data_IF_555716501001
#
_entry.id   IF_555716501001
#
_cell.length_a   1.000
_cell.length_b   1.000
_cell.length_c   1.000
_cell.angle_alpha   90.00
_cell.angle_beta   90.00
_cell.angle_gamma   90.00
#
_symmetry.space_group_name_H-M   'P 1'
#
loop_
_entity.id
_entity.type
_entity.pdbx_description
1 polymer ?
#
# COMPACT_ATOMS: atom_id res chain seq x y z
N UNK A 1 53.39 11.30 42.73
CA UNK A 1 51.97 11.19 43.08
C UNK A 1 51.24 10.49 41.41
N UNK A 2 50.93 9.41 41.11
CA UNK A 2 50.36 8.70 40.43
C UNK A 2 49.02 9.41 40.02
N UNK A 3 48.39 9.44 38.55
CA UNK A 3 47.30 9.67 38.29
C UNK A 3 46.40 7.95 38.59
N UNK A 4 45.13 8.54 39.30
CA UNK A 4 44.11 7.03 39.27
C UNK A 4 43.67 6.94 37.95
N UNK A 5 43.38 5.54 38.00
CA UNK A 5 42.76 4.87 36.36
C UNK A 5 41.20 5.15 36.97
N UNK A 6 40.41 5.67 36.40
CA UNK A 6 39.16 5.34 36.09
C UNK A 6 38.90 4.25 35.19
N UNK A 7 37.79 3.46 36.15
CA UNK A 7 37.22 2.30 35.76
C UNK A 7 36.23 2.51 34.53
N UNK A 8 36.19 1.94 33.33
CA UNK A 8 35.35 1.70 32.17
C UNK A 8 34.61 0.95 32.82
N UNK A 9 32.83 1.65 32.91
CA UNK A 9 31.82 0.43 33.13
C UNK A 9 31.69 -0.23 31.72
N UNK A 10 31.74 -1.70 31.91
CA UNK A 10 31.01 -2.77 30.74
C UNK A 10 29.95 -2.76 30.59
N UNK A 11 28.86 -2.02 29.82
CA UNK A 11 27.64 -2.22 29.49
C UNK A 11 27.53 -3.24 29.50
N UNK A 12 26.54 -4.45 30.64
CA UNK A 12 25.96 -5.55 29.97
C UNK A 12 24.76 -5.82 28.61
N UNK A 13 25.04 -6.26 27.93
CA UNK A 13 24.28 -6.83 26.60
C UNK A 13 22.60 -7.46 27.91
N UNK A 14 22.27 -7.27 27.01
CA UNK A 14 20.77 -7.93 27.24
C UNK A 14 20.38 -9.60 27.18
N UNK A 15 20.33 -9.96 28.29
CA UNK A 15 20.13 -11.15 27.86
C UNK A 15 19.08 -12.02 27.30
N UNK A 16 18.86 -12.58 26.85
CA UNK A 16 18.18 -13.38 25.60
C UNK A 16 17.76 -14.73 26.53
N UNK A 17 16.23 -13.86 27.15
CA UNK A 17 15.86 -14.84 27.93
C UNK A 17 14.81 -15.75 27.20
N UNK A 18 15.40 -17.07 27.15
CA UNK A 18 15.03 -18.27 26.17
C UNK A 18 13.89 -18.94 27.14
N UNK A 19 12.99 -18.56 27.12
CA UNK A 19 11.81 -18.98 27.57
C UNK A 19 10.67 -19.90 26.50
N UNK A 20 11.07 -21.17 26.53
CA UNK A 20 10.82 -22.36 25.69
C UNK A 20 9.56 -22.55 26.24
N UNK A 21 8.62 -21.76 26.07
CA UNK A 21 7.08 -22.29 26.21
C UNK A 21 6.90 -22.12 24.71
N UNK A 22 6.59 -23.63 24.05
CA UNK A 22 5.98 -23.73 22.87
C UNK A 22 4.47 -23.80 22.87
N UNK A 23 4.45 -22.26 23.02
CA UNK A 23 3.11 -21.97 22.64
C UNK A 23 2.47 -22.65 21.06
N UNK A 24 1.53 -23.43 21.01
CA UNK A 24 1.30 -23.92 19.55
C UNK A 24 0.57 -22.54 18.63
N UNK A 25 1.47 -22.47 17.82
CA UNK A 25 1.09 -21.17 16.71
C UNK A 25 -0.63 -21.15 16.54
N UNK A 26 -1.18 -19.99 16.51
CA UNK A 26 -2.48 -19.93 16.25
C UNK A 26 -3.08 -20.96 14.57
N UNK A 27 -4.08 -21.18 14.51
CA UNK A 27 -4.28 -22.91 13.18
C UNK A 27 -4.33 -21.28 11.70
N UNK A 28 -3.99 -21.73 10.98
CA UNK A 28 -3.80 -21.09 9.90
C UNK A 28 -2.18 -20.25 9.66
N UNK A 29 -1.80 -20.05 10.51
CA UNK A 29 -0.28 -19.55 10.86
C UNK A 29 0.70 -20.53 10.87
N UNK A 30 2.09 -20.25 10.28
CA UNK A 30 3.45 -21.30 10.19
C UNK A 30 4.59 -20.19 10.69
N UNK A 31 5.57 -20.39 11.38
CA UNK A 31 7.09 -19.80 11.80
C UNK A 31 7.39 -19.33 9.85
N UNK A 32 7.80 -18.40 10.16
CA UNK A 32 9.00 -18.05 8.96
C UNK A 32 10.41 -18.71 9.85
N UNK A 33 11.25 -19.43 8.14
CA UNK A 33 12.36 -19.46 9.10
C UNK A 33 13.15 -17.99 9.41
N UNK A 34 14.15 -18.11 10.59
CA UNK A 34 14.63 -17.04 10.88
C UNK A 34 15.72 -16.57 9.80
N UNK A 35 16.57 -17.87 8.93
CA UNK A 35 17.20 -17.24 8.02
C UNK A 35 16.42 -16.95 6.82
N UNK A 36 15.72 -16.80 6.35
CA UNK A 36 14.79 -15.83 5.65
C UNK A 36 14.49 -14.24 5.45
N UNK A 37 14.77 -14.06 7.23
CA UNK A 37 14.35 -12.93 7.39
C UNK A 37 15.49 -11.89 7.38
N UNK A 38 15.69 -10.84 7.37
CA UNK A 38 16.58 -9.80 7.68
C UNK A 38 16.43 -9.41 9.36
N UNK A 39 17.79 -9.67 9.96
CA UNK A 39 18.01 -9.78 11.39
C UNK A 39 18.52 -8.43 11.93
N UNK A 40 18.85 -7.54 10.43
CA UNK A 40 19.54 -5.89 11.15
C UNK A 40 18.66 -5.23 12.15
N UNK A 41 19.04 -4.24 12.96
CA UNK A 41 18.51 -3.96 14.07
C UNK A 41 17.16 -2.87 13.40
N UNK A 42 16.51 -2.40 13.87
CA UNK A 42 15.45 -1.38 13.19
C UNK A 42 16.19 0.50 12.39
N UNK A 43 16.94 0.93 13.11
CA UNK A 43 18.36 1.76 13.14
C UNK A 43 19.13 1.14 12.09
N UNK A 44 19.51 0.37 12.04
CA UNK A 44 19.94 -0.43 10.69
C UNK A 44 19.47 -0.08 9.69
N UNK A 45 18.67 -0.76 9.44
CA UNK A 45 17.20 -0.83 8.43
C UNK A 45 16.95 0.55 8.22
N UNK A 46 16.63 1.14 8.86
CA UNK A 46 16.17 2.74 9.16
C UNK A 46 17.24 3.18 8.18
N UNK A 47 18.33 3.52 8.79
CA UNK A 47 19.23 3.88 7.96
C UNK A 47 19.58 3.57 6.31
N UNK A 48 19.41 2.09 6.28
CA UNK A 48 19.67 2.01 5.16
C UNK A 48 18.62 2.32 3.91
N UNK A 49 16.85 2.11 4.26
CA UNK A 49 16.16 2.62 3.28
C UNK A 49 15.97 4.45 3.05
N UNK A 50 17.37 4.84 3.63
CA UNK A 50 17.35 6.58 3.49
C UNK A 50 18.42 6.50 2.39
N UNK A 51 19.22 5.30 2.05
CA UNK A 51 20.39 5.59 0.55
C UNK A 51 19.27 5.21 -0.44
N UNK A 52 20.03 5.29 -1.60
CA UNK A 52 19.66 4.82 -2.70
C UNK A 52 20.76 3.38 -3.40
N UNK A 53 20.05 2.69 -3.36
CA UNK A 53 20.53 1.09 -3.55
C UNK A 53 20.16 0.47 -5.08
N UNK A 54 21.39 -0.21 -5.68
CA UNK A 54 21.22 -0.75 -7.06
C UNK A 54 19.91 -1.12 -7.83
N UNK A 55 19.05 -1.10 -8.57
CA UNK A 55 18.59 -2.25 -8.84
C UNK A 55 18.77 -3.54 -9.79
N UNK A 56 19.07 -4.25 -9.17
CA UNK A 56 20.21 -5.65 -9.75
C UNK A 56 18.97 -6.61 -10.53
N UNK A 57 17.41 -6.38 -10.02
CA UNK A 57 15.98 -7.43 -10.23
C UNK A 57 14.71 -6.73 -10.75
N UNK A 58 13.88 -7.18 -11.02
CA UNK A 58 12.46 -6.90 -10.88
C UNK A 58 12.03 -7.47 -9.58
N UNK A 59 12.22 -7.49 -8.58
CA UNK A 59 12.07 -7.66 -7.14
C UNK A 59 12.49 -6.06 -6.12
N UNK A 60 11.53 -5.74 -6.48
CA UNK A 60 11.54 -4.25 -6.01
C UNK A 60 10.64 -3.87 -5.18
N UNK A 61 10.39 -3.83 -3.75
CA UNK A 61 9.24 -2.93 -3.47
C UNK A 61 9.39 -0.97 -3.59
N UNK A 62 8.20 -0.64 -3.85
CA UNK A 62 8.62 1.02 -3.82
C UNK A 62 7.28 1.82 -3.24
N UNK A 63 7.96 2.76 -2.53
CA UNK A 63 7.24 3.22 -1.43
C UNK A 63 7.73 4.57 -1.65
N UNK A 64 6.57 5.46 -1.31
CA UNK A 64 6.52 6.91 -1.67
C UNK A 64 6.23 8.05 -0.28
N UNK A 65 6.98 8.81 -0.07
CA UNK A 65 6.89 9.76 0.80
C UNK A 65 7.05 10.83 0.92
N UNK A 66 6.48 12.10 0.30
CA UNK A 66 6.71 13.37 -0.37
C UNK A 66 8.03 14.00 0.39
N UNK A 67 7.85 13.78 1.85
CA UNK A 67 9.09 14.67 2.93
C UNK A 67 9.88 13.93 3.28
N UNK A 68 10.06 12.64 2.42
CA UNK A 68 11.31 11.73 3.31
C UNK A 68 10.84 10.73 4.40
N UNK A 69 11.47 9.96 4.45
CA UNK A 69 11.10 8.72 5.57
C UNK A 69 11.37 9.25 7.11
N UNK A 70 12.34 10.06 7.10
CA UNK A 70 12.26 10.36 8.66
C UNK A 70 10.87 11.62 8.63
N UNK A 71 10.57 11.84 7.85
CA UNK A 71 8.65 13.02 8.29
C UNK A 71 7.92 12.07 8.44
N UNK A 72 7.77 10.63 7.70
CA UNK A 72 6.78 9.71 8.37
C UNK A 72 6.46 9.49 9.68
N UNK A 73 5.15 9.17 10.12
CA UNK A 73 4.55 8.99 11.09
C UNK A 73 5.20 7.32 11.77
N UNK A 74 5.75 7.14 13.25
CA UNK A 74 6.57 6.69 13.47
C UNK A 74 5.91 4.63 13.27
N UNK A 75 4.56 4.98 13.04
CA UNK A 75 3.93 3.49 12.68
C UNK A 75 4.41 3.14 11.18
N UNK A 76 4.25 4.18 10.34
CA UNK A 76 4.55 4.34 9.09
C UNK A 76 5.83 3.48 8.83
N UNK A 77 6.80 4.44 9.42
CA UNK A 77 8.21 4.08 9.23
C UNK A 77 8.14 2.42 9.99
N UNK A 78 7.59 1.72 11.07
CA UNK A 78 7.96 0.48 11.37
C UNK A 78 7.20 -0.76 10.26
N UNK A 79 6.12 -0.01 9.25
CA UNK A 79 5.52 -0.58 8.58
C UNK A 79 6.65 -1.33 7.70
N UNK A 80 7.45 -0.01 6.78
CA UNK A 80 8.47 -0.70 5.82
C UNK A 80 9.10 -1.16 6.42
N UNK A 81 9.95 -0.99 7.48
CA UNK A 81 11.08 -1.77 8.12
C UNK A 81 10.33 -3.25 8.34
N UNK A 82 9.30 -3.35 8.85
CA UNK A 82 8.43 -4.44 8.68
C UNK A 82 8.62 -5.13 7.77
N UNK A 83 8.78 -4.36 5.92
CA UNK A 83 8.39 -5.03 4.91
C UNK A 83 10.07 -5.54 5.26
N UNK A 84 11.18 -4.36 4.96
CA UNK A 84 12.53 -5.57 5.17
C UNK A 84 12.75 -6.84 5.50
N UNK A 85 12.30 -6.37 7.22
CA UNK A 85 12.40 -7.74 7.60
C UNK A 85 11.93 -9.21 7.22
N UNK A 86 10.56 -8.75 6.61
CA UNK A 86 9.39 -9.56 6.28
C UNK A 86 10.42 -10.53 5.13
N UNK A 87 10.70 -9.92 4.02
CA UNK A 87 11.20 -9.82 3.06
C UNK A 87 12.90 -10.60 2.58
N UNK A 88 13.12 -10.52 3.37
CA UNK A 88 14.68 -10.51 4.02
C UNK A 88 15.67 -10.48 2.60
N UNK A 89 16.73 -10.60 2.02
CA UNK A 89 17.71 -10.53 0.96
C UNK A 89 17.02 -10.61 -0.59
N UNK A 90 15.86 -10.87 -0.73
CA UNK A 90 15.40 -11.35 -1.88
C UNK A 90 14.99 -10.57 -2.52
N UNK A 91 14.10 -9.23 -1.65
CA UNK A 91 13.92 -8.52 -2.29
C UNK A 91 14.33 -6.89 -2.07
N UNK A 92 14.34 -5.79 -2.92
CA UNK A 92 15.06 -4.68 -2.32
C UNK A 92 13.85 -3.67 -2.06
N UNK A 93 13.53 -2.77 -0.83
CA UNK A 93 12.47 -2.05 -0.58
C UNK A 93 13.32 -0.86 -0.90
N UNK A 94 12.73 0.08 -1.63
CA UNK A 94 13.25 1.20 -2.23
C UNK A 94 11.96 2.55 -1.38
N UNK A 95 12.45 3.38 -0.71
CA UNK A 95 11.55 4.64 -0.18
C UNK A 95 11.95 5.75 -1.13
N UNK A 96 11.38 6.09 -1.64
CA UNK A 96 11.52 7.51 -2.90
C UNK A 96 10.85 8.59 -1.80
N UNK A 97 11.10 9.97 -2.27
CA UNK A 97 11.01 10.76 -2.03
C UNK A 97 11.09 12.44 -2.56
N UNK A 98 10.62 13.33 -2.16
CA UNK A 98 10.43 14.49 -3.53
C UNK A 98 11.60 15.68 -2.90
N UNK A 99 12.21 15.28 -1.63
CA UNK A 99 13.10 16.25 -1.27
C UNK A 99 14.17 16.63 -1.54
N UNK A 100 14.80 17.89 -2.35
CA UNK A 100 15.83 18.32 -2.91
C UNK A 100 17.03 17.73 -2.19
N UNK A 101 17.84 17.49 -3.01
CA UNK A 101 19.31 16.94 -2.30
C UNK A 101 19.14 15.69 -1.51
N UNK A 102 18.40 14.95 -1.53
CA UNK A 102 18.19 13.60 -1.21
C UNK A 102 18.73 12.28 -1.70
N UNK A 103 19.26 11.42 -0.83
CA UNK A 103 20.04 10.41 -1.39
C UNK A 103 18.54 9.79 -2.56
N UNK A 104 17.42 9.50 -1.76
CA UNK A 104 16.36 8.87 -1.97
C UNK A 104 15.34 9.60 -3.36
N UNK A 105 16.10 10.83 -3.34
CA UNK A 105 14.78 11.93 -4.63
C UNK A 105 14.44 11.22 -5.80
N UNK A 106 13.34 11.41 -6.06
CA UNK A 106 12.47 10.25 -6.83
C UNK A 106 13.75 10.81 -8.55
N UNK A 107 14.38 11.94 -8.29
CA UNK A 107 14.79 12.15 -9.54
C UNK A 107 16.52 11.53 -10.03
N UNK A 108 16.82 10.66 -8.58
CA UNK A 108 17.61 9.51 -9.14
C UNK A 108 16.92 8.91 -9.93
N UNK A 109 15.89 8.20 -10.02
CA UNK A 109 15.44 6.99 -10.53
C UNK A 109 14.44 7.16 -12.17
N UNK A 110 14.12 8.54 -12.28
CA UNK A 110 13.17 8.35 -13.23
C UNK A 110 13.61 10.29 -14.07
N UNK A 111 13.54 10.32 -15.09
CA UNK A 111 13.30 11.50 -15.90
C UNK A 111 12.57 12.74 -15.31
N UNK A 112 12.30 13.63 -15.55
CA UNK A 112 11.52 14.95 -14.95
C UNK A 112 10.83 14.56 -16.36
N UNK A 113 10.79 14.27 -17.48
CA UNK A 113 9.59 14.61 -18.59
C UNK A 113 8.50 13.13 -18.27
N UNK A 114 9.01 12.47 -17.31
CA UNK A 114 7.71 11.64 -16.45
C UNK A 114 6.84 12.38 -15.73
N UNK A 115 7.34 13.36 -15.14
CA UNK A 115 6.43 14.47 -14.37
C UNK A 115 5.93 15.80 -14.87
N UNK A 116 4.72 15.98 -14.41
CA UNK A 116 4.22 17.49 -15.18
C UNK A 116 5.34 18.67 -14.55
N UNK A 117 4.82 19.68 -14.82
CA UNK A 117 5.89 20.96 -14.40
C UNK A 117 5.31 21.43 -12.76
N UNK A 118 4.42 21.03 -12.80
CA UNK A 118 4.03 21.32 -11.24
C UNK A 118 4.55 20.50 -10.42
N UNK A 119 5.16 19.17 -10.52
CA UNK A 119 5.50 18.05 -9.82
C UNK A 119 7.32 18.42 -10.02
N UNK A 120 7.81 18.75 -11.02
CA UNK A 120 9.09 19.19 -11.31
C UNK A 120 9.69 20.47 -10.09
N UNK A 121 8.84 21.36 -10.50
CA UNK A 121 8.68 22.74 -9.82
C UNK A 121 8.42 23.18 -8.14
N UNK A 122 7.65 21.58 -7.64
CA UNK A 122 7.64 22.25 -6.98
C UNK A 122 6.30 23.19 -6.36
N UNK A 123 5.63 23.46 -7.13
CA UNK A 123 4.39 24.03 -7.54
C UNK A 123 2.79 23.11 -7.09
N UNK A 124 2.74 21.90 -7.06
CA UNK A 124 1.80 21.53 -6.72
C UNK A 124 0.99 21.71 -5.45
N UNK A 125 -0.23 21.96 -5.79
CA UNK A 125 -0.93 21.97 -4.04
C UNK A 125 -1.76 21.95 -4.24
N UNK A 126 -3.00 21.78 -3.11
CA UNK A 126 -4.59 21.41 -2.46
C UNK A 126 -4.01 20.41 -1.33
N UNK A 127 -4.83 19.42 -0.78
CA UNK A 127 -4.88 19.11 0.30
C UNK A 127 -4.60 17.64 0.36
N UNK A 128 -4.68 17.01 -0.79
CA UNK A 128 -4.09 15.65 -1.10
C UNK A 128 -2.41 15.81 -2.10
N UNK A 129 -1.84 16.67 -1.68
CA UNK A 129 -0.75 16.98 -2.76
C UNK A 129 0.28 15.83 -2.36
N UNK A 130 0.67 15.08 -1.19
CA UNK A 130 1.67 13.58 -0.67
C UNK A 130 1.14 12.43 -1.85
N UNK A 131 -0.85 12.38 -1.37
CA UNK A 131 -1.52 11.35 -2.73
C UNK A 131 -1.40 11.07 -3.57
N UNK A 132 -1.59 12.20 -4.40
CA UNK A 132 -1.20 12.82 -5.39
C UNK A 132 0.19 12.87 -6.01
N UNK A 133 1.44 13.51 -5.19
CA UNK A 133 3.06 12.93 -5.83
C UNK A 133 2.96 11.18 -5.78
N UNK A 134 2.08 10.50 -4.79
CA UNK A 134 2.49 8.97 -5.10
C UNK A 134 1.96 8.84 -6.37
N UNK A 135 0.55 8.95 -6.49
CA UNK A 135 -0.18 8.39 -8.06
C UNK A 135 0.90 8.78 -9.18
N UNK A 136 1.51 10.21 -9.44
CA UNK A 136 2.56 9.90 -10.58
C UNK A 136 3.73 9.75 -10.16
N UNK A 137 4.30 9.38 -8.82
CA UNK A 137 5.74 8.55 -9.08
C UNK A 137 5.93 7.29 -9.24
N UNK A 138 4.37 6.44 -8.83
CA UNK A 138 4.08 4.43 -8.88
C UNK A 138 4.46 4.47 -10.22
N UNK A 139 3.54 4.97 -11.12
CA UNK A 139 3.48 4.08 -12.70
C UNK A 139 4.82 4.28 -13.26
N UNK A 140 5.55 5.19 -13.27
CA UNK A 140 7.14 5.11 -13.89
C UNK A 140 8.02 4.22 -13.18
N UNK A 141 7.97 4.52 -12.13
CA UNK A 141 8.91 3.53 -11.23
C UNK A 141 8.68 1.57 -11.35
N UNK A 142 7.75 1.55 -11.53
CA UNK A 142 6.92 0.50 -11.84
C UNK A 142 7.42 -0.09 -13.37
N UNK A 143 6.61 0.99 -14.61
CA UNK A 143 7.39 0.65 -15.80
C UNK A 143 8.62 0.20 -16.25
N UNK A 144 9.72 1.65 -15.70
CA UNK A 144 11.10 1.14 -15.79
C UNK A 144 11.68 0.51 -14.88
N UNK A 145 11.30 -0.26 -13.87
CA UNK A 145 12.48 -1.28 -12.90
C UNK A 145 11.49 -2.46 -12.52
N UNK A 146 10.19 -2.62 -12.70
CA UNK A 146 9.65 -3.83 -12.25
C UNK A 146 8.85 -3.84 -10.97
N UNK A 147 8.39 -4.88 -10.23
CA UNK A 147 7.98 -5.01 -9.03
C UNK A 147 7.13 -4.37 -8.75
N UNK A 148 7.22 -3.97 -7.21
CA UNK A 148 5.57 -3.86 -6.60
C UNK A 148 5.70 -2.41 -5.91
N UNK A 149 4.76 -1.63 -6.20
CA UNK A 149 4.19 -0.59 -5.25
C UNK A 149 3.71 -1.16 -4.42
N UNK A 150 3.53 -0.73 -2.94
CA UNK A 150 3.16 -0.31 -1.58
C UNK A 150 2.83 0.87 -1.48
N UNK A 151 1.50 1.13 -0.92
CA UNK A 151 1.16 2.31 -0.28
C UNK A 151 2.14 2.34 1.35
N UNK A 152 2.55 3.03 1.82
CA UNK A 152 3.64 3.27 3.06
C UNK A 152 2.43 3.26 4.43
N UNK A 153 1.27 3.33 4.28
CA UNK A 153 0.31 2.51 5.55
C UNK A 153 0.19 1.87 5.22
N UNK A 154 0.97 0.70 4.81
CA UNK A 154 0.21 -0.76 4.35
C UNK A 154 1.40 -2.02 5.01
N UNK A 155 0.57 -2.50 6.16
CA UNK A 155 0.61 -3.87 7.09
C UNK A 155 1.02 -5.06 5.39
N UNK A 156 2.26 -6.16 5.57
CA UNK A 156 2.42 -7.03 4.98
C UNK A 156 2.24 -8.21 5.76
N UNK A 157 1.20 -8.98 5.71
CA UNK A 157 1.34 -10.04 6.07
C UNK A 157 1.36 -11.87 5.26
N UNK A 158 2.08 -11.64 4.34
CA UNK A 158 2.18 -12.73 3.64
C UNK A 158 3.46 -12.11 2.63
N UNK A 159 4.59 -12.62 2.29
CA UNK A 159 5.63 -12.72 1.37
C UNK A 159 5.07 -12.57 -0.24
N UNK A 160 5.13 -11.47 -1.13
CA UNK A 160 5.29 -10.69 -2.14
C UNK A 160 4.93 -12.08 -3.14
N UNK A 161 5.97 -12.98 -3.12
CA UNK A 161 6.39 -13.98 -3.84
C UNK A 161 4.61 -14.21 -4.25
N UNK A 162 4.56 -15.01 -2.68
CA UNK A 162 3.17 -15.76 -2.56
C UNK A 162 2.08 -15.46 -2.71
N UNK A 163 1.55 -13.94 -2.74
CA UNK A 163 0.57 -13.03 -2.91
C UNK A 163 0.77 -12.84 -4.43
N UNK A 164 1.52 -13.03 -5.14
CA UNK A 164 1.65 -12.62 -6.94
C UNK A 164 2.53 -12.40 -7.46
N UNK A 165 4.09 -12.75 -7.31
CA UNK A 165 4.97 -12.44 -8.12
C UNK A 165 5.20 -13.93 -8.48
N UNK A 166 5.55 -15.03 -7.77
CA UNK A 166 5.87 -16.57 -8.66
C UNK A 166 4.80 -16.35 -9.84
N UNK A 167 3.61 -15.88 -9.69
CA UNK A 167 3.03 -16.29 -10.74
C UNK A 167 2.98 -15.21 -11.99
N UNK A 168 3.45 -13.52 -11.70
CA UNK A 168 4.01 -12.79 -12.57
C UNK A 168 5.47 -13.52 -13.25
N UNK A 169 6.00 -13.88 -12.50
CA UNK A 169 7.24 -14.45 -13.00
C UNK A 169 7.26 -15.43 -13.54
N UNK A 170 6.54 -16.47 -13.63
CA UNK A 170 6.07 -17.40 -14.43
C UNK A 170 6.00 -17.73 -15.55
N UNK A 171 6.94 -18.02 -16.57
CA UNK A 171 6.53 -17.70 -18.15
C UNK A 171 4.99 -18.89 -18.90
N UNK A 172 5.02 -19.58 -17.78
CA UNK A 172 4.01 -20.76 -18.23
C UNK A 172 2.54 -19.95 -17.76
N UNK A 173 2.56 -18.70 -16.63
CA UNK A 173 1.28 -18.09 -17.18
C UNK A 173 1.04 -16.89 -17.64
N UNK A 174 -0.44 -16.71 -17.79
CA UNK A 174 -0.45 -15.50 -19.14
C UNK A 174 -0.61 -14.12 -17.68
N UNK A 175 0.01 -14.01 -16.56
CA UNK A 175 0.01 -12.94 -16.13
C UNK A 175 0.96 -12.19 -15.64
N UNK A 176 1.10 -10.67 -16.16
CA UNK A 176 2.02 -9.35 -16.42
C UNK A 176 1.75 -8.71 -15.23
N UNK A 177 0.44 -8.35 -14.49
CA UNK A 177 0.56 -7.37 -13.55
C UNK A 177 -0.49 -8.17 -12.88
N UNK A 178 -0.52 -7.65 -11.29
CA UNK A 178 -1.26 -8.35 -10.06
C UNK A 178 -1.56 -7.10 -8.97
N UNK A 179 -2.41 -7.38 -8.42
CA UNK A 179 -3.36 -5.82 -7.69
C UNK A 179 -4.50 -6.33 -6.68
N UNK A 180 -5.26 -5.71 -6.10
CA UNK A 180 -6.35 -5.87 -5.41
C UNK A 180 -7.26 -4.91 -6.00
N UNK A 181 -8.98 -5.78 -6.01
CA UNK A 181 -9.69 -4.97 -6.89
C UNK A 181 -10.85 -5.00 -6.00
N UNK A 182 -11.92 -3.91 -5.93
CA UNK A 182 -12.89 -3.74 -4.76
C UNK A 182 -13.93 -2.98 -5.62
N UNK A 183 -15.53 -3.06 -5.55
CA UNK A 183 -16.65 -2.43 -6.17
C UNK A 183 -16.55 -0.76 -5.63
N UNK A 184 -16.03 -0.07 -6.76
CA UNK A 184 -15.98 1.37 -6.82
C UNK A 184 -17.74 1.87 -7.55
N UNK A 185 -17.73 1.32 -7.81
CA UNK A 185 -19.69 1.64 -8.09
C UNK A 185 -20.45 0.06 -8.74
N UNK A 186 -21.98 0.03 -8.26
CA UNK A 186 -22.53 -0.97 -8.51
C UNK A 186 -22.36 -1.94 -9.50
N UNK A 187 -21.92 -3.07 -9.42
CA UNK A 187 -21.25 -4.19 -10.07
C UNK A 187 -20.20 -3.77 -10.94
N UNK A 188 -19.16 -2.86 -10.48
CA UNK A 188 -18.31 -2.66 -11.10
C UNK A 188 -16.93 -2.77 -10.41
N UNK A 189 -15.96 -3.63 -10.37
CA UNK A 189 -14.94 -3.83 -9.61
C UNK A 189 -13.57 -3.05 -10.42
N UNK A 190 -12.78 -2.29 -9.46
CA UNK A 190 -12.10 -1.42 -10.16
C UNK A 190 -10.42 -1.89 -9.23
N UNK A 191 -9.26 -1.79 -10.37
CA UNK A 191 -8.31 -2.19 -9.47
C UNK A 191 -7.72 -1.04 -8.26
N UNK A 192 -7.01 -1.39 -7.35
CA UNK A 192 -6.75 -0.27 -6.40
C UNK A 192 -4.97 -0.47 -6.50
N UNK A 193 -4.56 1.27 -6.39
CA UNK A 193 -3.55 1.75 -7.02
C UNK A 193 -2.44 1.66 -5.75
N UNK A 194 -3.31 1.06 -4.45
CA UNK A 194 -2.26 0.90 -3.28
C UNK A 194 -0.95 -0.32 -3.50
N UNK A 195 -1.75 -1.03 -4.25
CA UNK A 195 -0.65 -2.38 -4.13
C UNK A 195 -0.91 -2.60 -6.05
N UNK A 196 0.27 -2.70 -6.32
CA UNK A 196 0.91 -2.94 -8.31
C UNK A 196 1.86 -3.76 -8.11
N UNK A 197 1.83 -4.97 -8.52
CA UNK A 197 2.69 -5.41 -8.74
C UNK A 197 2.95 -5.68 -10.60
N UNK A 198 4.09 -5.39 -10.94
CA UNK A 198 3.98 -5.76 -12.75
C UNK A 198 5.84 -6.08 -13.35
N UNK A 199 5.88 -6.56 -14.46
CA UNK A 199 7.15 -6.88 -14.73
C UNK A 199 7.93 -5.43 -15.19
N UNK A 200 9.23 -5.47 -15.58
CA UNK A 200 9.80 -4.21 -16.25
C UNK A 200 9.00 -3.95 -17.57
N UNK A 201 8.32 -2.97 -18.35
CA UNK A 201 8.27 -2.52 -19.11
C UNK A 201 6.43 -2.63 -20.40
N UNK A 202 6.25 -2.73 -18.79
CA UNK A 202 4.24 -3.32 -18.89
C UNK A 202 3.97 -2.15 -19.68
N UNK A 203 3.08 -2.60 -20.46
CA UNK A 203 2.65 -1.14 -21.67
C UNK A 203 1.65 -1.40 -20.55
N UNK A 204 0.69 -1.46 -20.26
CA UNK A 204 -0.54 -1.13 -19.49
C UNK A 204 -0.35 -0.04 -18.18
N UNK A 205 0.97 -0.65 -17.66
CA UNK A 205 0.99 1.04 -16.95
C UNK A 205 2.20 1.60 -17.93
N UNK A 206 2.69 1.85 -18.60
CA UNK A 206 3.27 3.15 -19.13
C UNK A 206 1.67 3.93 -20.10
N UNK A 207 0.82 3.00 -20.68
CA UNK A 207 -0.63 3.75 -21.03
C UNK A 207 -1.61 4.42 -19.53
N UNK A 208 -1.26 3.81 -19.03
CA UNK A 208 -1.94 4.01 -17.46
C UNK A 208 -1.29 5.66 -16.43
N UNK A 209 0.06 5.63 -17.09
CA UNK A 209 0.73 6.66 -16.84
C UNK A 209 0.89 7.71 -17.86
N UNK A 210 0.69 7.66 -19.11
CA UNK A 210 0.19 8.73 -19.94
C UNK A 210 -0.90 9.53 -19.63
N UNK A 211 -1.63 8.70 -19.54
CA UNK A 211 -3.32 9.44 -19.33
C UNK A 211 -3.07 10.03 -18.20
N UNK A 212 -2.20 9.77 -16.69
CA UNK A 212 -2.61 10.39 -15.56
C UNK A 212 -1.66 11.64 -15.92
N UNK A 213 -1.12 11.13 -16.68
CA UNK A 213 0.08 12.53 -17.15
C UNK A 213 -0.38 13.84 -17.95
N UNK A 214 -1.23 13.40 -18.77
CA UNK A 214 -1.82 14.38 -19.11
C UNK A 214 -3.06 15.13 -18.52
N UNK A 215 -3.69 14.61 -18.09
CA UNK A 215 -4.70 15.41 -16.66
C UNK A 215 -3.97 16.47 -16.11
N UNK A 216 -2.45 16.29 -15.87
CA UNK A 216 -1.49 17.47 -14.93
C UNK A 216 -1.54 18.81 -16.35
N UNK A 217 -1.03 18.53 -17.43
CA UNK A 217 -1.06 19.10 -18.13
C UNK A 217 -1.24 20.48 -17.45
N UNK A 218 -0.80 21.75 -17.58
CA UNK A 218 -0.99 23.57 -16.81
C UNK A 218 -1.89 23.06 -15.76
N UNK A 219 -1.87 22.77 -14.66
CA UNK A 219 -2.76 22.47 -13.77
C UNK A 219 -1.62 22.30 -12.25
N UNK A 220 -1.77 22.28 -11.17
CA UNK A 220 -1.14 22.46 -10.08
C UNK A 220 -1.99 21.23 -9.00
N UNK A 221 -3.18 21.25 -8.89
CA UNK A 221 -4.38 20.24 -8.48
C UNK A 221 -5.08 19.34 -8.97
N UNK A 222 -5.89 18.39 -8.65
CA UNK A 222 -6.55 17.30 -9.15
C UNK A 222 -7.65 18.22 -9.61
N UNK A 223 -8.15 19.61 -8.95
CA UNK A 223 -9.51 19.68 -8.76
C UNK A 223 -10.36 19.52 -10.29
N UNK A 224 -10.82 18.99 -10.83
CA UNK A 224 -11.75 19.18 -11.94
C UNK A 224 -11.54 18.03 -13.20
N UNK A 225 -10.47 17.10 -12.58
CA UNK A 225 -9.73 15.76 -13.31
C UNK A 225 -11.16 15.21 -13.81
N UNK A 226 -12.15 14.95 -13.06
CA UNK A 226 -13.40 14.39 -13.63
C UNK A 226 -13.98 14.81 -14.81
N UNK A 227 -13.54 16.02 -15.14
CA UNK A 227 -13.92 17.18 -16.18
C UNK A 227 -13.52 16.83 -17.30
N UNK A 228 -12.02 16.18 -17.40
CA UNK A 228 -10.90 16.52 -18.38
C UNK A 228 -11.39 15.98 -19.65
N UNK A 229 -11.22 15.91 -21.02
CA UNK A 229 -11.50 15.36 -22.21
C UNK A 229 -11.14 14.02 -21.90
N UNK A 230 -10.42 13.38 -21.49
CA UNK A 230 -10.01 11.46 -21.51
C UNK A 230 -10.87 11.32 -20.34
N UNK A 231 -11.42 11.58 -19.36
CA UNK A 231 -11.86 10.99 -18.42
C UNK A 231 -13.92 11.31 -18.25
N UNK A 232 -13.87 12.47 -18.68
CA UNK A 232 -15.65 13.03 -18.66
C UNK A 232 -16.67 11.71 -19.03
N UNK A 233 -16.11 11.07 -19.91
CA UNK A 233 -17.60 10.29 -20.57
C UNK A 233 -17.74 8.94 -19.52
N UNK A 234 -16.81 9.35 -18.37
CA UNK A 234 -17.02 7.78 -17.39
C UNK A 234 -17.97 8.32 -16.12
N UNK A 235 -18.54 7.32 -15.89
CA UNK A 235 -19.56 8.08 -14.69
C UNK A 235 -18.25 7.88 -13.46
N UNK A 236 -19.29 8.60 -12.46
CA UNK A 236 -18.32 9.52 -11.66
C UNK A 236 -18.07 8.45 -10.62
N UNK A 237 -16.87 8.06 -9.95
CA UNK A 237 -16.47 7.16 -8.51
C UNK A 237 -17.62 7.22 -7.47
N UNK A 238 -17.97 6.31 -6.89
CA UNK A 238 -19.06 6.33 -5.74
C UNK A 238 -18.06 6.04 -4.34
N UNK A 239 -17.99 6.76 -3.53
CA UNK A 239 -17.45 5.83 -2.14
C UNK A 239 -18.93 5.60 -1.87
N UNK A 240 -18.25 4.48 -0.73
CA UNK A 240 -19.20 4.03 0.35
C UNK A 240 -20.22 4.38 0.97
N UNK A 241 -21.26 4.64 0.51
CA UNK A 241 -22.50 5.65 0.96
C UNK A 241 -23.06 5.16 1.85
N UNK A 242 -23.26 3.56 2.36
CA UNK A 242 -24.49 3.09 3.12
C UNK A 242 -23.89 4.01 4.66
N UNK A 243 -22.78 5.14 4.49
CA UNK A 243 -22.56 5.28 6.33
C UNK A 243 -22.74 6.53 5.76
N UNK A 244 -22.83 7.66 4.63
CA UNK A 244 -23.00 9.28 4.85
C UNK A 244 -24.36 9.34 3.99
N UNK A 245 -24.87 10.23 5.84
CA UNK A 245 -25.96 11.02 5.25
C UNK A 245 -25.25 11.94 4.67
N UNK A 246 -25.60 12.26 3.51
CA UNK A 246 -24.79 13.37 2.65
C UNK A 246 -25.45 14.29 2.06
N UNK A 247 -25.60 15.08 2.49
CA UNK A 247 -27.20 16.27 1.79
C UNK A 247 -26.54 16.46 -0.11
N UNK A 248 -25.08 16.40 0.01
CA UNK A 248 -24.52 16.90 -1.41
C UNK A 248 -24.19 15.80 -2.14
N UNK A 249 -24.50 14.69 -2.44
CA UNK A 249 -23.93 13.22 -3.07
C UNK A 249 -23.15 13.51 -4.26
N UNK A 250 -23.71 14.26 -4.82
CA UNK A 250 -23.10 14.81 -6.08
C UNK A 250 -21.75 15.17 -6.22
N UNK A 251 -21.64 16.26 -5.46
CA UNK A 251 -20.13 17.55 -5.23
C UNK A 251 -19.35 16.43 -4.60
N UNK A 252 -19.88 15.68 -3.63
CA UNK A 252 -19.01 14.47 -3.03
C UNK A 252 -18.77 13.23 -3.63
N UNK A 253 -19.07 12.60 -4.65
CA UNK A 253 -18.59 11.84 -5.80
C UNK A 253 -17.54 13.04 -6.88
N UNK A 254 -17.82 14.22 -7.40
CA UNK A 254 -16.87 14.44 -7.90
C UNK A 254 -15.54 15.12 -7.46
N UNK A 255 -15.51 16.14 -5.84
CA UNK A 255 -14.47 15.08 -5.13
C UNK A 255 -13.91 14.04 -5.02
N UNK A 256 -14.45 13.26 -5.00
CA UNK A 256 -13.93 11.73 -4.92
C UNK A 256 -13.26 11.39 -6.02
N UNK A 257 -14.14 11.81 -7.10
CA UNK A 257 -13.42 11.05 -8.49
C UNK A 257 -12.00 12.03 -9.10
N UNK A 258 -12.21 13.02 -8.92
CA UNK A 258 -11.02 13.80 -8.58
C UNK A 258 -9.68 13.71 -7.84
N UNK A 259 -10.03 13.09 -6.47
CA UNK A 259 -8.80 12.49 -5.58
C UNK A 259 -8.19 11.06 -6.42
N UNK A 260 -9.50 10.22 -6.91
CA UNK A 260 -9.22 9.06 -7.61
C UNK A 260 -9.21 8.91 -9.40
N UNK A 261 -8.16 10.21 -9.47
CA UNK A 261 -8.35 10.60 -10.78
C UNK A 261 -7.40 9.16 -11.71
N UNK A 262 -6.57 8.74 -10.95
CA UNK A 262 -5.73 7.88 -10.87
C UNK A 262 -6.49 6.47 -11.40
N UNK A 263 -7.50 6.01 -10.67
CA UNK A 263 -8.62 5.24 -10.79
C UNK A 263 -9.11 5.27 -11.88
N UNK A 264 -9.60 6.55 -12.43
CA UNK A 264 -10.62 6.80 -13.60
C UNK A 264 -10.02 6.48 -14.89
N UNK A 265 -8.31 7.10 -14.85
CA UNK A 265 -7.90 6.24 -15.64
C UNK A 265 -7.37 4.57 -16.17
N UNK A 266 -7.15 4.58 -15.11
CA UNK A 266 -7.75 2.90 -15.62
C UNK A 266 -8.66 2.25 -15.89
N UNK A 267 -9.83 2.95 -15.53
CA UNK A 267 -11.43 2.78 -15.76
C UNK A 267 -11.37 2.94 -17.30
N UNK A 268 -10.50 3.86 -17.79
CA UNK A 268 -10.61 4.23 -19.15
C UNK A 268 -10.09 3.25 -19.67
N UNK A 269 -8.85 3.32 -19.01
CA UNK A 269 -7.66 2.03 -20.17
C UNK A 269 -8.29 0.16 -20.39
N UNK A 270 -9.29 0.36 -19.11
CA UNK A 270 -9.33 -1.46 -19.34
C UNK A 270 -10.28 -1.43 -20.19
N UNK A 271 -11.13 -0.27 -20.91
CA UNK A 271 -12.55 -0.28 -21.71
C UNK A 271 -11.95 0.09 -22.89
N UNK A 272 -10.76 0.22 -23.10
CA UNK A 272 -9.47 1.15 -24.10
C UNK A 272 -9.09 -0.02 -25.20
N UNK A 273 -9.69 -0.11 -26.57
CA UNK A 273 -9.14 -0.61 -28.13
C UNK A 273 -8.55 0.25 -28.37
N UNK A 274 -6.96 0.73 -28.52
CA UNK A 274 -6.08 1.52 -29.71
C UNK A 274 -6.15 0.83 -30.95
N UNK A 275 -6.48 1.53 -31.98
CA UNK A 275 -6.35 0.78 -33.00
C UNK A 275 -5.28 1.51 -33.62
N UNK A 276 -4.23 2.11 -33.40
CA UNK A 276 -3.03 2.62 -33.94
C UNK A 276 -1.96 1.27 -33.60
N UNK A 277 -2.28 0.66 -32.47
CA UNK A 277 -0.87 -0.20 -31.86
C UNK A 277 -1.52 -1.27 -31.43
N UNK A 278 -2.72 -1.49 -31.89
CA UNK A 278 -3.38 -3.25 -31.51
C UNK A 278 -3.67 -3.04 -29.87
N UNK A 279 -3.42 -2.05 -29.11
CA UNK A 279 -3.66 -2.43 -27.50
C UNK A 279 -4.96 -2.75 -27.51
N UNK A 280 -5.91 -3.49 -26.71
CA UNK A 280 -6.75 -4.27 -25.93
C UNK A 280 -6.98 -4.27 -24.52
N UNK A 281 -7.46 -3.14 -23.90
CA UNK A 281 -7.25 -3.29 -22.72
C UNK A 281 -8.54 -4.69 -21.92
N UNK A 282 -9.81 -4.18 -22.69
CA UNK A 282 -10.63 -5.32 -22.59
C UNK A 282 -9.91 -6.72 -22.21
N UNK A 283 -9.39 -6.95 -23.08
CA UNK A 283 -8.58 -8.70 -22.83
C UNK A 283 -7.62 -8.68 -22.12
N UNK A 284 -6.41 -7.34 -21.85
CA UNK A 284 -5.69 -7.34 -20.95
C UNK A 284 -6.15 -7.41 -20.08
N UNK A 285 -7.32 -6.52 -19.28
CA UNK A 285 -7.67 -6.60 -17.65
C UNK A 285 -8.26 -7.87 -17.96
N UNK A 286 -9.20 -9.15 -18.46
CA UNK A 286 -9.72 -10.57 -18.31
C UNK A 286 -8.63 -11.37 -18.58
N UNK A 287 -7.30 -11.67 -18.77
CA UNK A 287 -6.49 -12.57 -19.27
C UNK A 287 -5.06 -12.16 -18.44
N UNK A 288 -4.63 -11.02 -18.46
CA UNK A 288 -3.47 -10.64 -18.14
C UNK A 288 -3.26 -10.46 -16.59
N UNK A 289 -3.92 -10.09 -16.05
CA UNK A 289 -4.28 -9.56 -14.62
C UNK A 289 -4.31 -10.45 -13.71
N UNK A 290 -3.49 -10.47 -12.32
CA UNK A 290 -3.93 -11.32 -11.32
C UNK A 290 -4.34 -10.92 -10.49
N UNK A 291 -5.82 -10.82 -10.21
CA UNK A 291 -6.59 -10.12 -9.11
C UNK A 291 -7.04 -11.17 -8.18
N UNK A 292 -7.05 -9.76 -6.76
CA UNK A 292 -7.34 -10.45 -5.99
C UNK A 292 -8.52 -9.29 -4.79
N UNK A 293 -9.39 -10.28 -4.51
CA UNK A 293 -10.91 -9.42 -3.84
C UNK A 293 -10.15 -8.55 -2.61
N UNK A 294 -10.41 -7.02 -2.62
CA UNK A 294 -9.70 -6.24 -1.52
C UNK A 294 -10.35 -6.54 -0.61
N UNK A 295 -11.49 -6.80 -0.40
CA UNK A 295 -12.31 -6.80 1.18
C UNK A 295 -11.88 -7.74 1.86
N UNK A 296 -11.03 -9.01 1.11
CA UNK A 296 -10.59 -10.30 1.69
C UNK A 296 -9.28 -9.86 1.91
N UNK A 297 -8.39 -9.01 0.80
CA UNK A 297 -6.74 -9.24 1.25
C UNK A 297 -6.37 -7.98 1.44
N UNK A 298 -6.86 -7.08 1.66
CA UNK A 298 -6.79 -5.64 2.33
C UNK A 298 -6.96 -4.94 3.33
N UNK A 299 -8.66 -5.12 3.25
CA UNK A 299 -9.46 -4.06 4.02
C UNK A 299 -10.23 -5.08 5.06
N UNK A 300 -9.28 -6.47 4.81
CA UNK A 300 -9.93 -7.89 6.02
C UNK A 300 -10.46 -6.82 7.14
N UNK A 301 -9.47 -6.40 7.97
CA UNK A 301 -9.28 -5.60 9.42
C UNK A 301 -10.50 -4.64 9.52
N UNK A 302 -10.37 -3.58 7.82
CA UNK A 302 -11.72 -2.85 8.56
C UNK A 302 -13.19 -3.37 8.61
N UNK A 303 -13.46 -4.22 7.11
CA UNK A 303 -14.46 -5.07 7.48
C UNK A 303 -15.00 -5.58 8.65
N UNK A 304 -14.17 -6.42 9.53
CA UNK A 304 -14.78 -6.96 10.84
C UNK A 304 -15.12 -6.10 12.41
N UNK A 305 -14.86 -4.85 11.97
CA UNK A 305 -14.54 -3.40 12.88
C UNK A 305 -16.00 -2.72 12.22
N UNK A 306 -16.40 -3.11 11.01
CA UNK A 306 -17.57 -1.86 10.23
C UNK A 306 -16.75 -0.84 10.34
N UNK A 307 -15.37 -0.99 9.90
CA UNK A 307 -15.09 0.29 9.62
C UNK A 307 -14.57 1.50 10.34
N UNK A 308 -14.50 0.78 11.87
CA UNK A 308 -14.41 2.16 12.98
C UNK A 308 -12.96 1.45 13.38
N UNK A 309 -12.34 2.96 13.01
CA UNK A 309 -10.93 3.12 13.73
C UNK A 309 -10.85 2.95 15.06
N UNK A 310 -11.51 3.53 15.74
CA UNK A 310 -11.90 3.33 17.34
C UNK A 310 -11.89 2.09 17.84
N UNK A 311 -12.89 1.36 17.33
CA UNK A 311 -13.10 0.14 17.64
C UNK A 311 -11.58 -1.20 17.28
N UNK A 312 -11.05 -0.68 16.27
CA UNK A 312 -9.87 -1.25 16.00
C UNK A 312 -8.59 -1.08 16.56
N UNK A 313 -8.17 0.51 17.56
CA UNK A 313 -7.76 1.08 17.87
C UNK A 313 -7.95 0.07 19.85
N UNK A 314 -8.98 0.75 20.25
CA UNK A 314 -9.38 -0.46 21.37
C UNK A 314 -9.05 -1.94 21.82
N UNK A 315 -9.06 -2.69 20.25
CA UNK A 315 -8.80 -4.29 20.07
C UNK A 315 -7.12 -4.25 19.83
N UNK A 316 -6.81 -2.83 19.66
CA UNK A 316 -5.04 -2.98 19.39
C UNK A 316 -4.32 -3.03 20.51
N UNK A 317 -4.68 -2.00 21.78
CA UNK A 317 -4.27 -1.18 22.63
C UNK A 317 -4.57 -2.18 23.75
N UNK A 318 -5.24 -3.10 23.85
CA UNK A 318 -5.58 -3.77 24.63
C UNK A 318 -4.22 -4.82 25.23
N UNK A 319 -4.10 -5.45 26.45
CA UNK A 319 -2.86 -5.91 27.00
C UNK A 319 -3.41 -7.14 26.52
N UNK A 320 -1.93 -8.14 25.60
CA UNK A 320 -2.57 -10.04 25.68
C UNK A 320 -1.74 -10.25 26.61
N UNK A 321 -0.83 -9.70 26.83
CA UNK A 321 -0.10 -10.49 28.24
C UNK A 321 1.29 -9.89 29.49
N UNK A 322 1.24 -10.18 30.06
CA UNK A 322 2.00 -9.68 31.13
C UNK A 322 1.46 -9.63 32.46
N UNK A 323 2.02 -9.11 33.75
CA UNK A 323 1.40 -8.95 34.87
C UNK A 323 -0.85 -8.46 34.86
N UNK A 324 -1.13 -9.70 35.20
CA UNK A 324 -2.57 -8.98 35.77
C UNK A 324 -3.74 -9.06 34.44
N UNK A 325 -2.65 -9.51 33.20
CA UNK A 325 -3.75 -10.10 32.39
C UNK A 325 -4.94 -11.17 32.64
N UNK A 326 -6.23 -11.29 32.04
CA UNK A 326 -7.09 -11.89 32.32
C UNK A 326 -7.33 -12.38 30.71
N UNK A 327 -7.37 -13.80 30.55
CA UNK A 327 -8.09 -13.69 29.50
C UNK A 327 -9.81 -14.24 29.41
N UNK A 328 -10.07 -12.88 29.73
CA UNK A 328 -11.64 -13.24 29.46
C UNK A 328 -12.41 -12.44 28.51
N UNK A 329 -13.44 -12.34 27.94
CA UNK A 329 -14.03 -12.16 26.73
C UNK A 329 -13.71 -11.08 25.61
N UNK A 330 -13.18 -10.03 26.27
CA UNK A 330 -12.64 -8.86 25.62
C UNK A 330 -10.86 -9.14 25.27
N UNK A 331 -10.69 -9.79 25.94
CA UNK A 331 -9.19 -10.42 25.83
C UNK A 331 -9.54 -11.58 24.13
N UNK A 332 -10.53 -12.72 24.33
CA UNK A 332 -10.70 -13.02 23.23
C UNK A 332 -11.00 -12.73 22.11
N UNK A 333 -11.81 -11.42 21.87
CA UNK A 333 -12.31 -10.73 20.94
C UNK A 333 -11.25 -10.06 20.00
N UNK A 334 -10.13 -9.56 21.10
CA UNK A 334 -8.81 -8.68 20.63
C UNK A 334 -7.90 -10.15 19.75
N UNK A 335 -7.98 -10.77 20.23
CA UNK A 335 -7.17 -12.21 19.87
C UNK A 335 -7.63 -12.59 18.93
N UNK A 336 -8.90 -12.91 18.86
CA UNK A 336 -9.60 -13.75 17.85
C UNK A 336 -9.46 -12.35 16.53
N UNK A 337 -9.57 -11.32 16.69
CA UNK A 337 -9.37 -10.23 15.91
C UNK A 337 -8.10 -9.94 15.15
N UNK A 338 -6.77 -10.33 15.91
CA UNK A 338 -5.41 -9.68 15.86
C UNK A 338 -5.15 -11.55 14.64
N UNK A 339 -5.53 -12.27 15.43
CA UNK A 339 -5.41 -13.96 14.50
C UNK A 339 -6.22 -13.85 13.13
N UNK A 340 -6.96 -13.66 13.32
CA UNK A 340 -8.01 -13.71 11.99
C UNK A 340 -7.43 -12.20 11.19
N UNK A 341 -6.34 -11.09 11.19
CA UNK A 341 -5.99 -10.68 10.41
C UNK A 341 -4.75 -11.61 9.87
N UNK A 342 -4.04 -11.75 11.31
CA UNK A 342 -2.48 -12.46 10.42
C UNK A 342 -3.00 -13.50 9.49
N UNK A 343 -4.04 -14.28 9.83
CA UNK A 343 -4.29 -15.52 9.57
C UNK A 343 -4.92 -15.39 8.06
N UNK A 344 -5.81 -14.53 7.61
CA UNK A 344 -6.75 -14.29 6.42
C UNK A 344 -6.50 -13.26 5.52
N UNK A 345 -5.75 -12.59 5.71
CA UNK A 345 -5.58 -11.25 4.82
C UNK A 345 -4.09 -10.82 4.62
N UNK A 346 -3.78 -10.76 3.23
CA UNK A 346 -2.25 -10.62 2.86
C UNK A 346 -1.61 -9.38 3.36
N UNK A 347 -2.08 -8.41 2.97
CA UNK A 347 -1.80 -7.26 3.44
C UNK A 347 -3.15 -6.24 4.59
N UNK A 348 -2.46 -5.19 4.97
CA UNK A 348 -3.68 -4.52 5.80
C UNK A 348 -3.25 -3.04 5.44
N UNK A 349 -4.01 -2.37 4.42
CA UNK A 349 -4.08 -0.96 4.43
C UNK A 349 -4.89 -0.22 5.33
N UNK A 350 -3.87 0.89 5.90
CA UNK A 350 -4.18 2.09 6.82
C UNK A 350 -4.43 3.22 5.56
N UNK A 351 -5.83 4.09 5.64
CA UNK A 351 -6.20 5.13 5.10
C UNK A 351 -6.48 5.81 6.27
N UNK A 352 -5.94 7.32 5.96
CA UNK A 352 -6.50 8.16 6.70
C UNK A 352 -8.32 8.67 6.25
N UNK A 353 -9.22 8.81 7.61
CA UNK A 353 -10.35 9.45 6.63
C UNK A 353 -10.77 10.46 5.96
N UNK A 354 -12.17 10.61 5.55
CA UNK A 354 -12.19 11.96 4.29
C UNK A 354 -12.67 12.84 5.56
N UNK A 355 -12.14 14.05 5.28
CA UNK A 355 -13.25 15.09 5.99
C UNK A 355 -14.16 14.94 6.48
N UNK A 356 -14.85 15.56 7.63
CA UNK A 356 -16.26 14.73 8.72
C UNK A 356 -16.76 13.28 8.69
N UNK A 357 -15.67 12.68 8.18
CA UNK A 357 -15.86 11.14 8.52
C UNK A 357 -16.08 11.11 9.99
N UNK A 358 -17.73 10.20 10.41
CA UNK A 358 -18.50 9.85 11.28
C UNK A 358 -17.38 9.70 12.63
N UNK A 359 -16.51 8.71 12.02
CA UNK A 359 -15.54 7.54 13.34
C UNK A 359 -14.52 8.12 12.87
N UNK A 360 -13.23 7.85 13.56
CA UNK A 360 -12.01 8.17 13.94
C UNK A 360 -11.57 6.69 12.72
N UNK A 361 -10.68 6.92 11.92
CA UNK A 361 -9.70 6.01 11.10
C UNK A 361 -8.57 5.63 12.24
N UNK A 362 -8.01 4.59 12.07
CA UNK A 362 -6.83 4.26 12.70
C UNK A 362 -5.53 4.93 12.42
N UNK A 363 -5.42 5.10 11.38
CA UNK A 363 -4.03 5.85 10.64
C UNK A 363 -4.15 7.35 11.50
N UNK A 364 -5.54 7.96 11.74
CA UNK A 364 -5.99 9.27 12.30
C UNK A 364 -5.39 9.02 13.74
N UNK A 365 -5.62 7.83 14.14
CA UNK A 365 -5.55 7.73 15.85
C UNK A 365 -3.96 7.52 16.06
N UNK A 366 -2.99 6.97 14.95
CA UNK A 366 -2.28 6.66 15.17
C UNK A 366 -0.92 7.81 14.79
N UNK A 367 -1.67 8.77 14.22
CA UNK A 367 -0.81 9.92 13.86
C UNK A 367 -0.88 11.45 14.80
N UNK A 368 -2.24 11.11 15.88
CA UNK A 368 -1.71 11.92 16.90
C UNK A 368 -1.29 11.74 17.83
N UNK A 369 -0.38 13.07 18.48
CA UNK A 369 0.53 12.97 19.75
C UNK A 369 0.32 11.79 20.82
N UNK A 370 -0.71 11.54 21.11
CA UNK A 370 -1.29 11.23 21.81
C UNK A 370 -0.83 9.52 21.97
N UNK A 371 -1.22 8.82 20.59
CA UNK A 371 -1.32 7.29 20.14
C UNK A 371 -0.05 7.23 19.35
N UNK A 372 0.77 7.83 19.69
CA UNK A 372 1.52 8.22 18.64
C UNK A 372 2.94 6.52 18.57
N UNK A 373 2.42 6.39 19.80
CA UNK A 373 3.54 5.24 19.73
C UNK A 373 3.09 3.71 20.18
N UNK A 374 1.63 4.19 20.47
CA UNK A 374 0.11 2.81 20.93
C UNK A 374 0.25 1.45 19.57
N UNK A 375 0.73 1.77 18.71
CA UNK A 375 0.86 0.42 17.85
C UNK A 375 1.95 -0.71 18.02
N UNK A 376 2.88 -0.11 18.88
CA UNK A 376 4.18 -0.96 19.25
C UNK A 376 4.62 -0.73 20.59
N UNK A 377 3.48 -0.97 21.39
CA UNK A 377 3.32 -1.03 23.04
C UNK A 377 3.22 -2.89 23.35
N UNK A 378 4.61 -2.70 24.15
CA UNK A 378 4.93 -4.06 24.62
C UNK A 378 4.18 -4.63 25.02
N UNK A 379 3.57 -5.95 25.13
CA UNK A 379 2.31 -7.06 25.58
C UNK A 379 1.03 -6.51 25.27
N UNK A 380 0.88 -5.66 24.32
CA UNK A 380 0.03 -5.26 23.54
C UNK A 380 -0.69 -6.12 22.48
N UNK A 381 -1.58 -5.98 22.13
CA UNK A 381 -2.37 -6.95 20.72
C UNK A 381 -1.75 -6.00 19.21
N UNK A 382 -1.57 -4.77 18.79
CA UNK A 382 -0.65 -4.14 18.36
C UNK A 382 0.55 -4.64 18.15
N UNK A 383 1.17 -4.42 19.53
CA UNK A 383 2.97 -5.36 19.04
C UNK A 383 2.97 -6.77 18.46
N UNK A 384 1.79 -7.56 19.52
CA UNK A 384 1.25 -8.43 18.74
C UNK A 384 1.09 -8.87 16.99
N UNK A 385 0.65 -8.09 16.29
CA UNK A 385 0.14 -8.10 15.04
C UNK A 385 1.50 -7.51 14.40
N UNK A 386 2.29 -6.69 14.88
CA UNK A 386 3.63 -6.26 14.49
C UNK A 386 4.76 -7.47 13.97
N UNK A 387 4.73 -8.02 15.81
CA UNK A 387 5.65 -9.82 15.44
C UNK A 387 5.15 -10.61 14.25
N UNK A 388 4.26 -10.71 14.66
CA UNK A 388 2.96 -11.89 13.48
C UNK A 388 3.44 -11.53 11.97
N UNK A 389 2.92 -10.11 12.04
CA UNK A 389 3.51 -9.54 10.51
C UNK A 389 4.93 -9.78 9.98
N UNK A 390 5.84 -9.80 10.78
CA UNK A 390 7.35 -10.14 10.37
C UNK A 390 7.71 -11.92 10.77
N UNK A 391 7.04 -12.24 11.45
CA UNK A 391 7.69 -13.66 11.88
C UNK A 391 6.48 -15.18 11.71
N UNK A 392 5.32 -14.71 11.24
CA UNK A 392 4.73 -15.35 10.94
C UNK A 392 3.83 -15.29 9.11
N UNK A 393 3.57 -17.06 8.56
CA UNK A 393 3.02 -17.01 7.51
C UNK A 393 2.10 -17.78 7.49
N UNK A 394 1.15 -17.68 6.34
CA UNK A 394 -0.44 -18.06 6.43
C UNK A 394 0.07 -19.50 5.77
N UNK A 395 -1.27 -20.55 5.89
CA UNK A 395 -1.16 -21.55 5.38
C UNK A 395 -1.92 -21.60 4.18
N UNK A 396 -2.91 -20.58 4.30
CA UNK A 396 -4.01 -20.36 3.40
C UNK A 396 -3.48 -20.27 1.77
N UNK A 397 -4.75 -20.68 1.26
CA UNK A 397 -4.48 -20.56 -0.79
C UNK A 397 -4.90 -19.38 -0.77
N UNK A 398 -4.93 -18.16 -1.43
CA UNK A 398 -5.21 -16.95 -2.14
C UNK A 398 -6.07 -17.31 -3.56
N UNK A 399 -7.19 -16.74 -3.50
CA UNK A 399 -8.36 -16.90 -4.22
C UNK A 399 -8.64 -16.11 -5.13
N UNK A 400 -7.94 -16.28 -6.41
CA UNK A 400 -8.03 -15.05 -7.38
C UNK A 400 -9.63 -14.45 -7.81
N UNK A 401 -9.44 -13.38 -8.18
CA UNK A 401 -10.84 -12.82 -8.60
C UNK A 401 -11.03 -13.45 -10.55
N UNK A 402 -11.78 -13.91 -10.60
CA UNK A 402 -11.75 -13.87 -12.68
C UNK A 402 -12.23 -12.64 -13.46
N UNK A 403 -11.87 -11.66 -13.65
CA UNK A 403 -12.46 -10.92 -14.16
C UNK A 403 -13.10 -11.15 -15.66
N UNK A 404 -14.34 -10.86 -15.82
CA UNK A 404 -14.76 -10.72 -17.33
C UNK A 404 -14.80 -9.93 -17.91
N UNK A 405 -15.32 -10.01 -19.04
CA UNK A 405 -14.91 -8.69 -20.15
C UNK A 405 -16.21 -7.82 -19.35
N UNK A 406 -15.60 -6.21 -19.81
CA UNK A 406 -16.27 -5.19 -19.43
C UNK A 406 -17.40 -4.85 -20.24
N UNK A 407 -18.50 -4.62 -19.13
CA UNK A 407 -19.83 -4.72 -19.98
C UNK A 407 -20.12 -3.75 -20.15
N UNK A 408 -19.51 -2.27 -19.76
CA UNK A 408 -19.60 -0.82 -19.84
C UNK A 408 -19.12 -0.79 -21.58
N UNK A 409 -19.53 0.46 -22.18
CA UNK A 409 -19.00 0.98 -23.88
C UNK A 409 -17.53 0.49 -23.47
N UNK A 410 -17.15 -0.28 -24.78
CA UNK A 410 -16.16 -0.24 -25.31
C UNK A 410 -15.19 1.22 -26.18
N UNK A 411 -14.19 1.62 -25.75
CA UNK A 411 -14.02 2.97 -26.27
C UNK A 411 -12.82 2.42 -27.25
N UNK A 412 -12.84 2.56 -28.49
CA UNK A 412 -12.10 2.36 -29.77
C UNK A 412 -11.60 3.85 -30.27
N UNK A 413 -10.21 4.25 -29.93
CA UNK A 413 -9.45 5.50 -30.43
C UNK A 413 -7.95 5.51 -29.61
N UNK A 414 -7.57 6.31 -29.91
CA UNK A 414 -6.01 6.55 -29.34
C UNK A 414 -6.18 6.86 -27.66
N UNK A 415 -4.96 6.40 -26.67
CA UNK A 415 -4.78 6.69 -25.82
C UNK A 415 -5.20 7.56 -25.25
N UNK A 416 -4.68 8.53 -25.48
CA UNK A 416 -4.72 10.18 -25.71
C UNK A 416 -5.67 10.72 -25.87
N UNK A 417 -6.60 9.96 -27.07
CA UNK A 417 -7.85 10.90 -27.94
C UNK A 417 -9.11 10.94 -27.24
N UNK A 418 -9.56 11.79 -26.64
CA UNK A 418 -11.36 11.94 -26.37
C UNK A 418 -12.32 11.08 -27.02
N UNK A 419 -13.10 10.80 -26.42
CA UNK A 419 -14.10 10.00 -27.06
C UNK A 419 -15.06 11.25 -27.37
N UNK A 420 -15.28 10.68 -29.00
CA UNK A 420 -16.29 11.76 -29.69
C UNK A 420 -17.56 12.12 -28.54
N UNK A 421 -18.06 13.04 -29.01
CA UNK A 421 -19.29 13.03 -28.59
C UNK A 421 -20.31 12.60 -29.04
#
# INVERSE_FOLDING_TARGET
MAPSATAVSVASQPTVVSSTVKASLPPGLKPIDPDKLDLRSDEEIAAWLQKQHPIVSDKNVWAFWHSGFTAMAPWVQRNIIGWVRRLGPEWTVHVVDHVPGSETNISHYVESSYFPDAFNNHTMDGPSLGAHSGDLVRLPLIWKYGGVWIDAGTFLFRNIDDICWKQIEDPATPYEMAGFVIEMRPGVDCMLNGFIAAKRGNQFIKRWHDIYLALWEGVTNAHGFHKHPLLRHLPLLCPPVDKLNCPNLNLMMEAFSDYLAAFMCFERLRKLIDPADGFNGPEYYSNHMLLFPALQETYYFQQQTNWSGTRQFELLIAKRSGEGVVEDEKWQTADDFVVDALANTSTMKLSHGPPGALDSFLADLWDSKEHQEKDNVEGTFAAYLRYGSVHFDQTREMIPVKMGWPTEEILTCGVLEPKSL
#
